data_IF_856183601095
#
_entry.id   IF_856183601095
#
_cell.length_a   1.000
_cell.length_b   1.000
_cell.length_c   1.000
_cell.angle_alpha   90.00
_cell.angle_beta   90.00
_cell.angle_gamma   90.00
#
_symmetry.space_group_name_H-M   'P 1'
#
loop_
_entity.id
_entity.type
_entity.pdbx_description
1 polymer ?
#
# COMPACT_ATOMS: atom_id res chain seq x y z
N UNK A 1 9.09 18.11 19.10
CA UNK A 1 9.31 18.22 17.56
C UNK A 1 8.07 17.35 16.89
N UNK A 2 7.09 17.99 16.59
CA UNK A 2 6.10 17.74 16.04
C UNK A 2 6.54 16.81 14.40
N UNK A 3 6.78 15.46 14.85
CA UNK A 3 6.88 14.83 13.44
C UNK A 3 6.04 15.04 12.39
N UNK A 4 5.75 15.26 11.10
CA UNK A 4 4.60 15.63 9.99
C UNK A 4 4.10 14.01 9.91
N UNK A 5 3.24 13.82 11.07
CA UNK A 5 2.36 12.41 10.41
C UNK A 5 1.86 12.44 9.09
N UNK A 6 1.30 14.16 8.46
CA UNK A 6 1.03 14.19 7.45
C UNK A 6 1.75 12.91 6.18
N UNK A 7 2.92 12.67 6.09
CA UNK A 7 3.42 12.53 5.07
C UNK A 7 3.69 11.35 5.34
N UNK A 8 3.34 10.44 5.92
CA UNK A 8 2.95 8.92 5.97
C UNK A 8 1.92 8.72 5.24
N UNK A 9 0.92 9.41 4.97
CA UNK A 9 -0.41 9.09 4.72
C UNK A 9 -0.81 9.65 3.03
N UNK A 10 0.49 10.72 2.62
CA UNK A 10 0.74 10.84 0.94
C UNK A 10 0.86 9.78 0.20
N UNK A 11 1.53 8.85 0.09
CA UNK A 11 1.24 7.47 -0.60
C UNK A 11 -0.30 7.42 -0.79
N UNK A 12 -0.48 7.00 0.74
CA UNK A 12 -2.08 6.59 0.28
C UNK A 12 -3.26 7.96 -0.86
N UNK A 13 -2.95 8.92 -0.45
CA UNK A 13 -3.79 9.84 -0.99
C UNK A 13 -3.23 9.94 -2.64
N UNK A 14 -1.95 9.68 -2.65
CA UNK A 14 -1.77 9.58 -4.32
C UNK A 14 -2.36 8.49 -4.80
N UNK A 15 -2.29 7.47 -4.52
CA UNK A 15 -2.72 6.05 -4.85
C UNK A 15 -4.49 6.06 -5.20
N UNK A 16 -4.84 6.99 -3.92
CA UNK A 16 -6.40 7.29 -3.76
C UNK A 16 -7.21 8.39 -4.95
N UNK A 17 -6.17 9.08 -5.81
CA UNK A 17 -6.40 9.84 -6.31
C UNK A 17 -6.62 9.31 -8.02
N UNK A 18 -5.18 8.81 -7.84
CA UNK A 18 -5.24 7.46 -9.19
C UNK A 18 -5.99 6.75 -9.58
N UNK A 19 -6.98 6.31 -8.67
CA UNK A 19 -8.42 5.09 -8.38
C UNK A 19 -9.14 6.27 -9.16
N UNK A 20 -9.26 7.30 -8.68
CA UNK A 20 -10.51 8.48 -9.00
C UNK A 20 -9.96 8.70 -9.99
N UNK A 21 -9.32 8.66 -11.10
CA UNK A 21 -8.99 9.55 -12.40
C UNK A 21 -9.14 8.27 -13.12
N UNK A 22 -8.65 7.19 -13.06
CA UNK A 22 -8.97 5.75 -13.33
C UNK A 22 -9.94 5.20 -13.56
N UNK A 23 -10.53 5.13 -12.28
CA UNK A 23 -12.14 4.18 -12.46
C UNK A 23 -13.27 5.54 -12.80
N UNK A 24 -13.32 6.52 -12.17
CA UNK A 24 -14.29 7.39 -12.22
C UNK A 24 -14.48 8.18 -13.59
N UNK A 25 -13.52 8.66 -13.67
CA UNK A 25 -13.18 9.43 -15.42
C UNK A 25 -12.67 8.38 -16.33
N UNK A 26 -12.67 7.06 -16.12
CA UNK A 26 -12.61 6.24 -17.00
C UNK A 26 -11.12 6.23 -18.02
N UNK A 27 -10.17 6.83 -17.43
CA UNK A 27 -8.54 6.65 -18.21
C UNK A 27 -8.10 5.12 -17.69
N UNK A 28 -8.85 4.75 -18.73
CA UNK A 28 -8.39 2.81 -18.96
C UNK A 28 -6.46 2.96 -18.23
N UNK A 29 -6.39 3.30 -19.10
CA UNK A 29 -4.48 3.43 -19.35
C UNK A 29 -3.65 4.16 -17.65
N UNK A 30 -4.29 5.26 -17.54
CA UNK A 30 -4.27 5.53 -15.92
C UNK A 30 -4.33 4.10 -14.86
N UNK A 31 -5.37 3.90 -15.33
CA UNK A 31 -5.75 2.50 -14.06
C UNK A 31 -5.32 1.88 -13.93
N UNK A 32 -4.53 1.05 -15.10
CA UNK A 32 -4.02 -0.12 -14.92
C UNK A 32 -2.59 0.49 -14.22
N UNK A 33 -1.90 1.39 -15.23
CA UNK A 33 -0.36 1.52 -14.34
C UNK A 33 -1.20 1.73 -12.76
N UNK A 34 -1.66 2.35 -12.16
CA UNK A 34 -2.38 2.79 -10.89
C UNK A 34 -2.27 1.33 -10.09
N UNK A 35 -2.83 0.33 -10.70
CA UNK A 35 -2.78 -0.96 -10.07
C UNK A 35 -1.78 -1.59 -9.94
N UNK A 36 -1.10 -1.42 -10.85
CA UNK A 36 0.28 -2.53 -11.63
C UNK A 36 1.65 -2.24 -10.61
N UNK A 37 1.33 -0.40 -10.65
CA UNK A 37 3.03 0.34 -10.48
C UNK A 37 2.74 0.79 -8.70
N UNK A 38 1.54 2.02 -8.96
CA UNK A 38 1.52 3.03 -8.13
C UNK A 38 0.84 2.41 -6.32
N UNK A 39 0.13 1.36 -6.87
CA UNK A 39 -0.85 0.95 -5.59
C UNK A 39 0.23 -0.11 -5.01
N UNK A 40 1.38 -1.10 -5.00
CA UNK A 40 1.74 -2.03 -4.99
C UNK A 40 2.97 -0.93 -4.50
N UNK A 41 3.60 -0.31 -4.81
CA UNK A 41 4.36 1.09 -3.98
C UNK A 41 4.14 1.37 -3.03
N UNK A 42 2.65 2.16 -2.97
CA UNK A 42 2.26 2.52 -1.96
C UNK A 42 2.46 1.43 -0.51
N UNK A 43 1.57 0.37 -0.55
CA UNK A 43 1.81 -0.64 0.39
C UNK A 43 2.94 -0.69 0.96
N UNK A 44 4.20 -1.08 0.04
CA UNK A 44 5.66 -1.29 0.56
C UNK A 44 5.87 -0.15 1.70
N UNK A 45 5.48 1.19 0.68
CA UNK A 45 6.22 2.05 1.92
C UNK A 45 5.37 2.43 2.91
N UNK A 46 4.07 1.85 3.06
CA UNK A 46 3.62 1.65 4.29
C UNK A 46 3.95 0.72 4.97
N UNK A 47 4.13 -0.34 4.88
CA UNK A 47 5.05 -1.48 4.88
C UNK A 47 6.14 -0.83 5.68
N UNK A 48 7.33 -0.59 5.20
CA UNK A 48 8.12 0.23 5.92
C UNK A 48 8.00 1.34 7.28
N UNK A 49 7.13 2.10 6.90
CA UNK A 49 6.80 2.91 7.75
C UNK A 49 6.43 2.19 8.92
N UNK A 50 5.36 1.13 9.05
CA UNK A 50 4.59 0.55 9.64
C UNK A 50 5.57 0.05 10.73
N UNK A 51 6.84 -0.94 10.23
CA UNK A 51 8.08 -1.31 10.87
C UNK A 51 8.93 -0.22 11.33
N UNK A 52 9.08 0.81 10.79
CA UNK A 52 10.17 2.22 11.79
C UNK A 52 9.17 2.26 12.55
N UNK A 53 7.95 2.55 13.03
CA UNK A 53 7.33 3.76 13.82
C UNK A 53 6.83 1.79 14.97
N UNK A 54 6.85 1.25 14.74
CA UNK A 54 7.07 -0.28 15.94
C UNK A 54 5.49 0.06 15.78
N UNK A 55 4.46 0.51 14.96
CA UNK A 55 3.11 0.46 15.01
C UNK A 55 2.59 -1.10 14.57
N UNK A 56 1.68 -1.56 15.18
CA UNK A 56 0.77 -2.81 14.52
C UNK A 56 0.55 -3.76 13.69
N UNK A 57 1.68 -4.43 12.79
CA UNK A 57 1.95 -4.52 11.76
C UNK A 57 0.74 -5.04 10.97
N UNK A 58 -0.25 -5.85 11.82
CA UNK A 58 -1.57 -5.95 11.71
C UNK A 58 -2.68 -5.24 11.10
N UNK A 59 -2.87 -4.10 11.97
CA UNK A 59 -3.88 -2.79 11.96
C UNK A 59 -3.87 -2.35 10.89
N UNK A 60 -3.16 -1.63 9.87
CA UNK A 60 -3.09 -1.15 9.30
C UNK A 60 -3.18 -1.90 7.72
N UNK A 61 -2.59 -3.45 7.99
CA UNK A 61 -2.63 -4.25 6.53
C UNK A 61 -4.12 -4.33 6.40
N UNK A 62 -4.96 -4.70 7.97
CA UNK A 62 -6.33 -5.45 7.06
C UNK A 62 -7.38 -3.84 7.09
N UNK A 63 -6.95 -2.54 7.48
CA UNK A 63 -7.93 -1.63 7.40
C UNK A 63 -8.01 -1.70 5.61
N UNK A 64 -5.95 -1.42 5.02
CA UNK A 64 -5.86 -0.82 3.78
C UNK A 64 -6.44 -2.62 2.92
N UNK A 65 -5.91 -3.68 2.82
CA UNK A 65 -6.43 -4.68 2.27
C UNK A 65 -8.30 -4.57 2.35
N UNK A 66 -9.25 -4.13 3.07
CA UNK A 66 -10.42 -3.87 3.25
C UNK A 66 -10.70 -2.67 2.07
N UNK A 67 -10.11 -1.62 2.11
CA UNK A 67 -10.40 -0.28 1.33
C UNK A 67 -10.12 -0.76 0.02
N UNK A 68 -8.77 -1.43 -0.14
CA UNK A 68 -8.26 -1.78 -1.61
C UNK A 68 -9.53 -3.02 -2.67
N UNK A 69 -10.04 -3.76 -1.53
CA UNK A 69 -10.70 -4.63 -1.26
C UNK A 69 -12.10 -3.99 -2.59
N UNK A 70 -12.31 -3.28 -1.51
CA UNK A 70 -14.06 -2.82 -2.08
C UNK A 70 -13.83 -1.74 -3.43
N UNK A 71 -12.59 -1.06 -3.48
CA UNK A 71 -12.50 -0.47 -4.52
C UNK A 71 -12.44 -1.48 -5.64
N UNK A 72 -11.05 -2.77 -5.96
CA UNK A 72 -11.31 -3.47 -6.79
C UNK A 72 -11.88 -3.96 -7.53
N UNK A 73 -13.16 -4.31 -6.09
CA UNK A 73 -14.57 -5.13 -6.75
C UNK A 73 -15.57 -4.20 -7.73
N UNK A 74 -15.21 -2.95 -7.11
CA UNK A 74 -16.25 -1.73 -8.04
C UNK A 74 -15.88 -1.77 -9.44
N UNK A 75 -14.47 -1.71 -9.46
CA UNK A 75 -14.23 -1.15 -10.78
C UNK A 75 -14.02 -2.65 -11.81
N UNK A 76 -13.30 -3.95 -11.09
CA UNK A 76 -13.43 -5.20 -12.06
C UNK A 76 -14.51 -6.03 -12.01
N UNK A 77 -15.42 -5.97 -11.06
CA UNK A 77 -16.35 -7.09 -10.94
C UNK A 77 -16.24 -8.30 -10.37
N UNK A 78 -15.11 -8.79 -10.86
CA UNK A 78 -14.61 -10.15 -11.08
C UNK A 78 -13.66 -10.59 -9.58
N UNK A 79 -14.75 -11.28 -8.90
CA UNK A 79 -13.80 -11.72 -7.63
C UNK A 79 -12.69 -12.32 -7.28
N UNK A 80 -12.61 -13.34 -8.52
CA UNK A 80 -11.22 -14.13 -8.73
C UNK A 80 -10.16 -13.24 -8.86
N UNK A 81 -10.00 -12.03 -9.91
CA UNK A 81 -8.92 -11.16 -10.23
C UNK A 81 -8.91 -10.32 -9.51
N UNK A 82 -9.66 -9.89 -8.42
CA UNK A 82 -9.67 -9.02 -7.15
C UNK A 82 -8.70 -9.75 -6.43
N UNK A 83 -8.91 -10.96 -6.26
CA UNK A 83 -7.99 -11.71 -4.90
C UNK A 83 -6.89 -12.01 -5.40
N UNK A 84 -6.63 -11.99 -6.50
CA UNK A 84 -5.49 -12.20 -7.20
C UNK A 84 -4.79 -10.95 -7.34
N UNK A 85 -4.85 -9.60 -7.15
CA UNK A 85 -3.92 -8.22 -7.16
C UNK A 85 -4.15 -8.44 -5.53
N UNK A 86 -5.29 -8.98 -5.03
CA UNK A 86 -4.97 -8.20 -3.07
C UNK A 86 -4.01 -9.42 -3.02
N UNK A 87 -3.84 -10.28 -3.28
CA UNK A 87 -2.09 -10.82 -2.89
C UNK A 87 -1.26 -10.59 -2.94
N UNK A 88 -0.83 -10.03 -4.15
CA UNK A 88 0.26 -8.83 -4.78
C UNK A 88 0.26 -7.82 -3.81
N UNK A 89 -0.49 -7.38 -3.58
CA UNK A 89 -0.66 -5.84 -2.29
C UNK A 89 0.05 -6.37 -0.92
N UNK A 90 -0.67 -7.78 -0.60
CA UNK A 90 -0.35 -7.89 0.36
C UNK A 90 1.20 -8.52 0.48
N UNK A 91 1.71 -9.34 -0.32
CA UNK A 91 3.26 -9.82 -0.21
C UNK A 91 4.01 -8.46 -0.55
N UNK A 92 3.61 -7.28 -1.43
CA UNK A 92 4.76 -5.78 -1.41
C UNK A 92 4.28 -5.25 -0.10
N UNK A 93 3.45 -5.08 0.46
CA UNK A 93 3.37 -4.65 2.09
C UNK A 93 4.34 -5.45 2.96
N UNK A 94 3.98 -6.90 3.01
CA UNK A 94 4.42 -8.07 3.96
C UNK A 94 6.43 -7.92 3.74
N UNK A 95 6.81 -7.38 2.27
CA UNK A 95 8.30 -7.32 2.20
C UNK A 95 8.37 -5.53 2.39
N UNK A 96 7.99 -4.75 2.37
CA UNK A 96 8.33 -3.39 3.16
C UNK A 96 8.64 -3.45 4.01
N UNK A 97 7.65 -4.06 4.98
CA UNK A 97 8.31 -4.36 6.38
C UNK A 97 9.39 -5.18 6.75
N UNK A 98 9.01 -6.03 6.41
CA UNK A 98 10.24 -6.62 6.26
C UNK A 98 11.68 -6.33 6.19
N UNK A 99 11.90 -6.02 4.85
CA UNK A 99 13.60 -5.12 4.44
C UNK A 99 13.73 -3.88 5.34
N UNK A 100 12.55 -3.03 6.14
CA UNK A 100 12.88 -2.56 7.26
C UNK A 100 13.11 -2.79 8.54
N UNK A 101 12.61 -3.65 9.10
CA UNK A 101 13.12 -4.54 10.03
C UNK A 101 14.54 -5.15 10.01
N UNK A 102 14.68 -5.63 8.48
CA UNK A 102 16.13 -6.09 8.82
C UNK A 102 17.40 -5.04 8.67
N UNK A 103 17.18 -3.92 8.23
CA UNK A 103 17.73 -2.40 8.05
C UNK A 103 18.00 -1.85 9.16
N UNK A 104 16.50 -2.05 10.26
CA UNK A 104 16.84 -1.62 11.35
C UNK A 104 17.60 -2.46 12.43
N UNK A 105 17.63 -3.75 12.34
CA UNK A 105 18.39 -4.49 13.04
C UNK A 105 20.25 -4.43 12.55
N UNK A 106 20.25 -4.63 11.28
CA UNK A 106 21.71 -4.54 10.80
C UNK A 106 22.27 -2.98 11.39
N UNK A 107 21.53 -1.71 11.30
CA UNK A 107 21.94 -0.95 12.44
C UNK A 107 22.53 -0.99 13.78
N UNK A 108 21.30 -1.86 14.21
CA UNK A 108 21.50 -1.71 15.58
C UNK A 108 22.76 -2.52 15.69
N UNK A 109 23.26 -3.20 15.23
CA UNK A 109 24.43 -4.28 15.12
C UNK A 109 25.74 -3.68 15.04
N UNK A 110 25.51 -2.50 14.12
CA UNK A 110 26.98 -2.01 13.61
C UNK A 110 26.92 -0.08 15.00
N UNK A 111 26.10 0.06 15.42
CA UNK A 111 26.04 0.92 16.70
C UNK A 111 26.32 0.32 18.11
#
# INVERSE_FOLDING_TARGET
>A
MQKNRFRDYIPMIISLIIFILGGVFKFKGVFILGLVVFFPISLFIQGVLCSKKRMGFIIPLVILSIIFFIMLMWVMGDYESVCLYLKYYVIAYILGYIIEKLISLLKSKFE
#
